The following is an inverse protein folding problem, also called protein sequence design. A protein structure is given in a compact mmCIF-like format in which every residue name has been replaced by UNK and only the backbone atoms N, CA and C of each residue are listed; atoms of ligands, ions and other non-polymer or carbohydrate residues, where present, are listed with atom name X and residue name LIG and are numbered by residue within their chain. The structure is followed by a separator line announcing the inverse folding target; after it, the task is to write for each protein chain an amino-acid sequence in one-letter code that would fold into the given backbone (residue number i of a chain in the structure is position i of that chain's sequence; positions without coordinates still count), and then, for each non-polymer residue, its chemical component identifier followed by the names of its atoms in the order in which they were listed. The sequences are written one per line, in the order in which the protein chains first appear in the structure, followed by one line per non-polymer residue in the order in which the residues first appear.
data_IF_664045646633
#
_entry.id   IF_664045646633
#
_cell.length_a   1.000
_cell.length_b   1.000
_cell.length_c   1.000
_cell.angle_alpha   90.00
_cell.angle_beta   90.00
_cell.angle_gamma   90.00
#
_symmetry.space_group_name_H-M   'P 1'
#
loop_
_entity.id
_entity.type
_entity.pdbx_description
1 polymer ?
#
# COMPACT_ATOMS: atom_id res chain seq x y z
N UNK A 1 15.89 1.75 11.91
CA UNK A 1 15.44 2.33 10.53
C UNK A 1 15.59 3.67 11.66
N UNK A 2 15.83 4.57 10.05
CA UNK A 2 16.39 6.43 10.38
C UNK A 2 14.85 6.53 10.78
N UNK A 3 14.14 7.62 11.89
CA UNK A 3 13.31 7.88 12.04
C UNK A 3 13.56 9.18 11.64
N UNK A 4 12.71 9.35 10.96
CA UNK A 4 12.09 10.80 10.17
C UNK A 4 10.66 11.53 10.76
N UNK A 5 10.93 10.94 12.52
CA UNK A 5 9.57 12.03 12.89
C UNK A 5 9.90 13.46 13.56
N UNK A 6 11.14 13.70 14.40
CA UNK A 6 11.76 14.62 14.04
C UNK A 6 12.51 15.41 12.82
N UNK A 7 12.08 16.63 12.57
CA UNK A 7 12.43 17.56 11.39
C UNK A 7 13.24 18.97 11.55
N UNK A 8 14.14 19.63 10.86
CA UNK A 8 14.65 20.73 10.88
C UNK A 8 15.25 20.98 9.79
N UNK A 9 15.23 22.50 9.52
CA UNK A 9 15.90 22.90 8.08
C UNK A 9 17.01 23.06 8.34
N UNK A 10 17.79 22.28 6.95
CA UNK A 10 19.31 22.17 6.79
C UNK A 10 19.82 23.26 6.95
N UNK A 11 19.69 24.72 7.08
CA UNK A 11 20.48 26.13 7.14
C UNK A 11 20.06 26.41 8.60
N UNK A 12 18.95 25.80 9.69
CA UNK A 12 18.86 25.82 11.16
C UNK A 12 20.29 25.05 11.97
N UNK A 13 21.17 26.17 12.48
CA UNK A 13 21.76 25.12 13.61
C UNK A 13 21.27 24.07 14.56
N UNK A 14 19.57 24.36 14.70
CA UNK A 14 19.15 23.27 15.48
C UNK A 14 19.21 22.03 14.57
N UNK A 15 19.15 21.89 13.37
CA UNK A 15 19.22 20.48 11.99
C UNK A 15 20.23 19.89 12.92
N UNK A 16 21.84 20.48 13.66
CA UNK A 16 22.69 19.46 14.21
C UNK A 16 22.36 18.69 14.86
N UNK A 17 21.68 19.58 16.50
CA UNK A 17 20.86 18.51 17.66
C UNK A 17 19.64 18.08 17.29
N UNK A 18 19.08 18.14 16.47
CA UNK A 18 18.30 16.85 16.02
C UNK A 18 19.12 15.88 15.64
N UNK A 19 20.02 15.77 14.39
CA UNK A 19 20.84 14.88 14.52
C UNK A 19 21.82 14.27 15.35
N UNK A 20 22.17 14.53 16.11
CA UNK A 20 22.85 14.41 17.81
C UNK A 20 21.88 13.93 18.10
N UNK A 21 20.64 13.83 18.63
CA UNK A 21 19.65 13.94 19.61
C UNK A 21 18.79 11.99 18.81
N UNK A 22 19.02 11.83 17.71
CA UNK A 22 18.09 11.10 16.86
C UNK A 22 19.00 9.92 16.31
N UNK A 23 19.59 9.44 17.65
CA UNK A 23 20.97 8.00 17.24
C UNK A 23 19.69 6.85 16.90
N UNK A 24 20.31 6.21 15.55
CA UNK A 24 19.27 5.49 14.96
C UNK A 24 20.27 3.45 15.90
N UNK A 25 18.79 2.91 16.58
CA UNK A 25 18.95 1.75 16.75
C UNK A 25 19.52 0.48 15.61
N UNK A 26 21.06 -0.18 16.40
CA UNK A 26 21.90 -0.53 15.22
C UNK A 26 21.09 -2.15 15.23
N UNK A 27 20.43 -2.98 14.24
CA UNK A 27 19.88 -3.99 13.72
C UNK A 27 20.64 -5.04 14.16
N UNK A 28 22.05 -4.87 13.52
CA UNK A 28 22.69 -6.15 13.45
C UNK A 28 24.23 -5.26 12.97
N UNK A 29 25.50 -5.87 13.64
CA UNK A 29 26.86 -5.35 12.82
C UNK A 29 27.34 -6.53 11.99
N UNK A 30 28.04 -6.59 11.34
CA UNK A 30 28.75 -7.56 10.08
C UNK A 30 30.10 -6.94 10.47
N UNK A 31 30.93 -8.05 10.27
CA UNK A 31 32.09 -8.40 9.89
C UNK A 31 32.47 -8.58 8.55
N UNK A 32 33.41 -7.66 8.23
CA UNK A 32 33.80 -7.27 6.86
C UNK A 32 34.78 -8.69 6.33
N UNK A 33 34.21 -9.48 5.43
CA UNK A 33 34.70 -10.72 4.94
C UNK A 33 35.74 -9.60 3.62
N UNK A 34 35.94 -9.16 2.92
CA UNK A 34 36.91 -8.49 2.24
C UNK A 34 36.00 -7.36 1.38
N UNK A 35 37.41 -6.21 1.12
CA UNK A 35 37.05 -5.42 0.15
C UNK A 35 36.69 -6.03 -1.26
N UNK A 36 35.86 -5.21 -2.10
CA UNK A 36 36.07 -5.49 -3.66
C UNK A 36 37.48 -4.70 -4.28
N UNK A 37 37.41 -5.19 -5.59
CA UNK A 37 39.00 -4.95 -6.52
C UNK A 37 39.16 -3.39 -5.94
N UNK A 38 38.45 -2.95 -6.37
CA UNK A 38 38.36 -0.70 -6.45
C UNK A 38 38.25 -0.16 -5.25
N UNK A 39 38.12 -1.10 -4.19
CA UNK A 39 37.87 -0.23 -2.12
C UNK A 39 36.67 0.32 -2.62
N UNK A 40 35.65 -0.24 -3.54
CA UNK A 40 34.22 1.07 -3.33
C UNK A 40 33.42 0.11 -2.86
N UNK A 41 33.20 -1.14 -2.57
CA UNK A 41 32.41 -2.42 -1.85
C UNK A 41 33.17 -3.39 -0.95
N UNK A 42 32.14 -3.94 0.07
CA UNK A 42 32.60 -4.64 1.08
C UNK A 42 31.44 -5.80 1.14
N UNK A 43 32.40 -7.30 0.92
CA UNK A 43 31.68 -8.30 1.19
C UNK A 43 31.00 -8.38 2.55
N UNK A 44 29.83 -8.98 3.08
CA UNK A 44 29.64 -9.12 4.20
C UNK A 44 28.63 -10.26 4.20
N UNK A 45 28.88 -11.40 5.49
CA UNK A 45 27.74 -12.14 5.73
C UNK A 45 26.59 -12.00 6.19
N UNK A 46 25.55 -11.66 5.34
CA UNK A 46 24.19 -11.30 5.82
C UNK A 46 23.01 -12.19 6.38
N UNK A 47 23.55 -13.76 6.45
CA UNK A 47 22.47 -14.61 6.42
C UNK A 47 21.71 -14.20 7.92
N UNK A 48 22.99 -13.85 8.99
CA UNK A 48 21.78 -14.02 10.33
C UNK A 48 21.57 -12.51 10.69
N UNK A 49 21.41 -11.82 9.46
CA UNK A 49 20.33 -10.61 10.10
C UNK A 49 18.96 -11.09 9.50
N UNK A 50 18.31 -11.97 8.56
CA UNK A 50 17.44 -12.20 8.33
C UNK A 50 17.03 -13.76 9.24
N UNK A 51 18.25 -14.65 9.37
CA UNK A 51 17.45 -16.22 9.90
C UNK A 51 17.53 -15.56 11.07
N UNK A 52 18.16 -14.51 12.06
CA UNK A 52 17.97 -14.77 13.55
C UNK A 52 16.75 -13.84 13.82
N UNK A 53 16.42 -13.50 15.59
CA UNK A 53 15.58 -12.92 15.77
C UNK A 53 15.76 -11.50 16.15
N UNK A 54 15.92 -11.12 14.96
CA UNK A 54 16.12 -9.34 14.89
C UNK A 54 14.20 -8.98 14.78
N UNK A 55 14.37 -8.18 16.08
CA UNK A 55 12.70 -8.04 16.44
C UNK A 55 12.00 -7.32 14.87
N UNK A 56 12.71 -6.23 14.90
CA UNK A 56 12.58 -5.08 13.59
C UNK A 56 12.15 -6.03 12.38
N UNK A 57 13.20 -6.91 11.90
CA UNK A 57 12.68 -7.77 11.12
C UNK A 57 11.98 -9.01 11.13
N UNK A 58 11.28 -9.38 12.00
CA UNK A 58 10.95 -10.63 12.47
C UNK A 58 9.93 -10.77 12.21
N UNK A 59 8.59 -11.63 13.12
CA UNK A 59 7.77 -11.82 13.12
C UNK A 59 6.88 -10.69 13.81
N UNK A 60 5.87 -10.20 13.45
CA UNK A 60 5.27 -8.55 13.91
C UNK A 60 4.66 -9.13 15.69
N UNK A 61 4.98 -7.87 16.40
CA UNK A 61 4.08 -7.94 17.66
C UNK A 61 2.70 -8.34 18.02
N UNK A 62 1.86 -7.61 17.17
CA UNK A 62 0.62 -8.17 17.13
C UNK A 62 0.17 -10.00 17.00
N UNK A 63 1.07 -10.42 15.96
CA UNK A 63 1.15 -12.13 15.16
C UNK A 63 1.47 -12.54 16.06
N UNK A 64 2.60 -11.72 17.16
CA UNK A 64 3.55 -12.65 18.17
C UNK A 64 2.71 -13.08 19.53
N UNK A 65 1.70 -12.20 19.88
CA UNK A 65 0.96 -12.20 20.70
C UNK A 65 -0.09 -12.99 20.81
N UNK A 66 -0.71 -12.87 19.35
CA UNK A 66 -1.70 -13.55 18.66
C UNK A 66 -1.30 -14.96 19.06
N UNK A 67 -0.48 -15.65 18.27
CA UNK A 67 0.30 -17.17 18.38
C UNK A 67 0.74 -17.56 19.62
N UNK A 68 1.04 -17.07 20.41
CA UNK A 68 2.40 -17.02 21.49
C UNK A 68 3.67 -17.04 21.52
N UNK A 69 3.80 -16.66 20.19
CA UNK A 69 5.06 -16.97 19.66
C UNK A 69 6.47 -16.70 20.30
N UNK A 70 7.14 -17.26 20.98
CA UNK A 70 8.50 -16.74 21.61
C UNK A 70 9.74 -17.01 20.78
N UNK A 71 10.40 -17.92 21.39
CA UNK A 71 12.22 -18.16 20.55
C UNK A 71 11.95 -18.83 19.11
N UNK A 72 12.63 -17.85 18.11
CA UNK A 72 13.35 -18.08 17.11
C UNK A 72 13.97 -19.70 17.40
N UNK A 73 13.39 -21.21 16.58
CA UNK A 73 14.27 -21.36 15.93
C UNK A 73 15.31 -21.34 14.80
N UNK A 74 16.52 -21.40 15.64
CA UNK A 74 17.61 -21.17 14.36
C UNK A 74 18.25 -22.39 13.80
N UNK A 75 17.91 -23.61 13.76
CA UNK A 75 18.34 -24.56 13.35
C UNK A 75 16.83 -24.96 12.44
N UNK A 76 15.98 -24.58 12.36
CA UNK A 76 14.84 -24.02 11.19
C UNK A 76 14.18 -23.09 10.68
N UNK A 77 15.69 -22.24 10.65
CA UNK A 77 15.41 -20.94 10.03
C UNK A 77 17.00 -20.49 9.10
N UNK A 78 15.92 -20.67 7.75
CA UNK A 78 16.86 -20.44 6.69
C UNK A 78 16.90 -19.83 5.11
N UNK A 79 17.57 -18.96 4.50
CA UNK A 79 16.91 -18.26 3.60
C UNK A 79 16.50 -19.10 2.31
N UNK A 80 15.38 -18.91 1.91
CA UNK A 80 14.69 -19.37 0.87
C UNK A 80 15.61 -18.96 -0.61
N UNK A 81 15.30 -18.04 -0.73
CA UNK A 81 15.92 -17.09 -1.77
C UNK A 81 16.74 -15.58 -1.88
N UNK A 82 17.06 -15.06 -2.56
CA UNK A 82 17.71 -13.67 -2.65
C UNK A 82 17.74 -13.24 -4.08
N UNK A 83 16.74 -12.32 -4.71
CA UNK A 83 16.48 -11.63 -6.00
C UNK A 83 16.95 -10.04 -5.92
N UNK A 84 17.21 -9.65 -7.12
CA UNK A 84 17.84 -8.05 -6.96
C UNK A 84 16.84 -7.85 -8.58
N UNK A 85 16.60 -6.33 -8.00
CA UNK A 85 16.14 -5.57 -9.45
C UNK A 85 16.67 -4.66 -9.52
N UNK A 86 16.47 -3.69 -10.59
CA UNK A 86 17.15 -2.03 -10.47
C UNK A 86 16.87 -1.47 -9.07
N UNK A 87 16.21 -1.41 -8.36
CA UNK A 87 15.48 -0.50 -7.60
C UNK A 87 14.91 -1.17 -6.13
N UNK A 88 15.33 -2.51 -6.04
CA UNK A 88 15.48 -3.18 -5.09
C UNK A 88 16.20 -4.67 -4.96
N UNK A 89 16.46 -4.86 -3.90
CA UNK A 89 16.98 -6.29 -3.46
C UNK A 89 15.81 -7.31 -2.39
N UNK A 90 15.41 -7.74 -2.64
CA UNK A 90 14.46 -8.85 -2.26
C UNK A 90 15.34 -10.18 -1.36
N UNK A 91 15.08 -10.40 -0.16
CA UNK A 91 15.74 -11.59 0.62
C UNK A 91 14.24 -12.69 1.44
N UNK A 92 14.49 -13.74 0.98
CA UNK A 92 13.35 -14.44 1.08
C UNK A 92 13.59 -15.30 2.54
N UNK A 93 12.99 -15.46 3.59
CA UNK A 93 13.63 -16.47 4.73
C UNK A 93 12.85 -17.15 4.89
N UNK A 94 12.80 -18.17 5.36
CA UNK A 94 11.58 -19.28 6.52
C UNK A 94 12.30 -18.88 7.87
N UNK A 95 11.35 -18.32 8.69
CA UNK A 95 11.74 -18.35 9.76
C UNK A 95 10.23 -19.41 10.77
N UNK A 96 11.13 -20.06 11.84
CA UNK A 96 10.32 -20.57 12.81
C UNK A 96 10.43 -20.50 14.03
N UNK A 97 8.93 -20.23 14.75
CA UNK A 97 9.15 -19.78 15.98
C UNK A 97 8.19 -21.01 17.03
N UNK A 98 8.51 -21.38 17.72
CA UNK A 98 7.68 -21.67 19.14
C UNK A 98 6.85 -20.57 19.73
N UNK A 99 5.37 -21.93 19.48
CA UNK A 99 4.62 -21.06 19.41
C UNK A 99 3.16 -22.52 20.63
N UNK A 100 2.42 -21.59 21.27
CA UNK A 100 1.79 -21.81 22.06
C UNK A 100 0.19 -22.19 21.53
N UNK A 101 0.21 -21.19 20.30
CA UNK A 101 -1.02 -21.29 20.02
C UNK A 101 -0.93 -21.02 18.35
N UNK A 102 -0.28 -22.16 17.44
CA UNK A 102 0.07 -22.00 16.32
C UNK A 102 -1.47 -21.67 15.24
N UNK A 103 -1.37 -21.00 14.29
CA UNK A 103 -3.14 -21.41 13.55
C UNK A 103 -3.01 -22.66 12.82
N UNK A 104 -2.56 -23.33 12.47
CA UNK A 104 -2.09 -25.07 12.12
C UNK A 104 -1.29 -25.58 12.92
N UNK A 105 -1.69 -26.79 12.58
CA UNK A 105 -1.05 -28.21 13.19
C UNK A 105 -0.05 -28.03 14.38
N UNK A 106 -0.96 -28.08 15.12
CA UNK A 106 -1.00 -27.74 17.07
C UNK A 106 -0.63 -28.40 17.50
N UNK A 107 -0.47 -29.64 17.22
CA UNK A 107 1.13 -30.82 17.51
C UNK A 107 2.41 -30.31 17.27
N UNK A 108 2.78 -29.29 16.98
CA UNK A 108 4.49 -29.01 16.17
C UNK A 108 4.83 -27.74 17.39
N UNK A 109 4.03 -27.46 18.19
CA UNK A 109 4.02 -26.39 18.71
C UNK A 109 5.16 -24.83 18.35
N UNK A 110 5.07 -24.91 16.96
CA UNK A 110 5.25 -24.26 16.28
C UNK A 110 4.94 -23.66 15.11
N UNK A 111 5.36 -22.35 14.64
CA UNK A 111 5.00 -21.89 13.70
C UNK A 111 5.93 -21.64 12.96
N UNK A 112 6.47 -21.93 11.17
CA UNK A 112 6.88 -21.38 10.30
C UNK A 112 5.87 -20.51 9.28
N UNK A 113 7.11 -19.15 9.23
CA UNK A 113 6.27 -17.99 7.89
C UNK A 113 7.31 -17.84 7.49
N UNK A 114 7.08 -17.76 5.89
CA UNK A 114 8.25 -16.91 4.99
C UNK A 114 7.50 -15.86 4.80
N UNK A 115 8.91 -15.00 5.02
CA UNK A 115 9.01 -13.40 4.94
C UNK A 115 9.90 -13.24 3.95
N UNK A 116 9.51 -12.14 3.25
CA UNK A 116 10.29 -11.64 2.39
C UNK A 116 10.66 -10.11 2.06
N UNK A 117 11.55 -10.00 2.67
CA UNK A 117 12.35 -8.37 2.87
C UNK A 117 12.86 -7.83 2.01
N UNK A 118 12.07 -6.73 1.41
CA UNK A 118 12.67 -5.52 0.93
C UNK A 118 13.84 -4.79 0.89
N UNK A 119 14.50 -4.36 0.38
CA UNK A 119 15.40 -3.61 0.57
C UNK A 119 15.26 -2.52 -0.76
N UNK A 120 14.46 -1.31 -0.43
CA UNK A 120 14.01 -0.37 -1.57
C UNK A 120 15.07 1.04 -1.84
N UNK A 121 16.00 1.00 -3.14
CA UNK A 121 16.02 2.14 -2.93
C UNK A 121 15.45 3.66 -3.05
N UNK A 122 15.63 4.95 -2.74
CA UNK A 122 15.15 5.88 -2.15
C UNK A 122 15.23 6.92 -3.06
N UNK A 123 14.44 7.73 -3.90
CA UNK A 123 14.66 8.51 -5.06
C UNK A 123 16.30 9.58 -4.66
N UNK A 124 16.51 9.58 -5.31
CA UNK A 124 18.17 11.01 -5.24
C UNK A 124 17.19 12.31 -4.45
N UNK A 125 16.01 12.77 -5.23
CA UNK A 125 15.52 13.90 -5.34
C UNK A 125 15.00 13.68 -4.55
N UNK A 126 14.43 14.08 -2.61
CA UNK A 126 12.95 13.83 -2.48
C UNK A 126 11.96 14.97 -2.71
N UNK A 127 11.04 14.38 -2.94
CA UNK A 127 9.69 15.06 -3.37
C UNK A 127 9.47 16.36 -2.19
N UNK A 128 8.72 17.20 -3.01
CA UNK A 128 8.49 18.25 -1.57
C UNK A 128 7.51 18.09 -1.05
N UNK A 129 7.29 18.15 0.36
CA UNK A 129 6.54 18.22 1.22
C UNK A 129 4.82 18.85 0.84
N UNK A 130 3.22 18.21 1.21
CA UNK A 130 2.50 18.57 1.08
C UNK A 130 2.05 18.59 2.73
N UNK A 131 1.69 19.51 3.46
CA UNK A 131 1.35 19.49 4.91
C UNK A 131 0.00 19.46 4.89
N UNK A 132 -0.79 18.40 5.84
CA UNK A 132 -2.24 18.04 6.39
C UNK A 132 -2.73 19.62 5.76
N UNK A 133 -4.30 19.25 4.88
CA UNK A 133 -5.24 20.11 5.30
C UNK A 133 -6.49 19.97 5.93
N UNK A 134 -6.74 20.16 6.62
CA UNK A 134 -8.44 19.74 7.53
C UNK A 134 -9.75 19.62 6.31
N UNK A 135 -9.58 20.52 5.47
CA UNK A 135 -10.72 20.11 4.44
C UNK A 135 -10.58 18.99 3.49
N UNK A 136 -9.70 18.08 3.51
CA UNK A 136 -8.95 17.30 2.58
C UNK A 136 -8.44 16.23 3.07
N UNK A 137 -9.13 14.81 3.18
CA UNK A 137 -8.90 13.60 3.69
C UNK A 137 -7.79 12.77 3.30
N UNK A 138 -6.79 13.02 3.49
CA UNK A 138 -5.45 11.96 3.37
C UNK A 138 -4.78 11.62 4.16
N UNK A 139 -4.34 9.95 3.92
CA UNK A 139 -3.51 9.77 4.98
C UNK A 139 -2.21 10.69 5.58
N UNK A 140 -2.39 10.78 6.52
CA UNK A 140 -0.92 12.04 7.34
C UNK A 140 -0.29 11.22 7.61
N UNK A 141 1.28 12.00 8.55
CA UNK A 141 1.86 11.48 9.42
C UNK A 141 2.40 12.33 9.65
N UNK A 142 2.45 12.26 11.14
CA UNK A 142 2.93 13.85 12.02
C UNK A 142 4.48 13.57 12.36
N UNK A 143 4.87 14.62 12.60
CA UNK A 143 5.89 15.15 12.61
C UNK A 143 6.20 16.01 13.75
N UNK A 144 7.53 16.73 14.57
CA UNK A 144 7.96 17.52 14.83
C UNK A 144 9.04 18.32 14.34
N UNK A 145 8.53 19.48 13.81
CA UNK A 145 9.49 20.64 13.22
C UNK A 145 10.23 21.43 14.24
N UNK A 146 11.30 21.62 14.47
CA UNK A 146 12.53 21.76 15.52
C UNK A 146 13.11 23.27 15.28
N UNK A 147 12.86 23.59 13.74
CA UNK A 147 13.18 25.00 12.66
C UNK A 147 11.52 25.77 13.17
N UNK A 148 10.78 25.70 14.08
CA UNK A 148 9.62 26.55 14.10
C UNK A 148 10.16 27.57 14.93
N UNK A 149 9.51 28.76 14.61
CA UNK A 149 9.58 29.90 15.50
C UNK A 149 8.68 30.53 16.15
N UNK A 150 8.17 29.49 16.57
CA UNK A 150 7.32 29.36 17.82
C UNK A 150 7.77 28.97 18.81
N UNK A 151 7.84 29.83 19.74
CA UNK A 151 8.73 29.47 21.34
C UNK A 151 8.72 27.92 22.01
N UNK A 152 8.48 26.92 20.91
CA UNK A 152 8.32 25.61 21.01
C UNK A 152 8.60 24.79 19.89
N UNK A 153 8.48 23.51 19.70
CA UNK A 153 8.77 22.68 18.86
C UNK A 153 7.37 22.50 18.18
N UNK A 154 6.97 22.12 16.86
CA UNK A 154 5.46 22.26 16.31
C UNK A 154 5.60 21.06 15.83
N UNK A 155 4.26 20.31 15.76
CA UNK A 155 3.64 19.56 15.53
C UNK A 155 3.14 19.77 13.82
N UNK A 156 3.31 19.01 13.12
CA UNK A 156 3.63 18.92 12.05
C UNK A 156 3.14 17.95 10.94
N UNK A 157 1.90 18.02 9.98
CA UNK A 157 1.82 16.86 9.25
C UNK A 157 1.50 16.96 7.76
N UNK A 158 2.14 15.56 7.39
CA UNK A 158 2.53 15.58 5.67
C UNK A 158 1.75 14.50 5.21
N UNK A 159 1.01 14.65 3.71
CA UNK A 159 0.27 13.79 3.31
C UNK A 159 1.28 12.72 2.30
N UNK A 160 0.79 11.95 2.42
CA UNK A 160 1.19 10.41 1.29
C UNK A 160 0.76 10.84 -0.07
N UNK A 161 1.69 10.82 -0.58
CA UNK A 161 0.89 11.05 -2.16
C UNK A 161 2.22 10.37 -3.01
N UNK A 162 1.59 10.27 -4.20
CA UNK A 162 2.08 10.43 -5.67
C UNK A 162 2.92 11.26 -6.11
N UNK A 163 4.44 11.37 -6.69
CA UNK A 163 4.60 12.12 -7.61
C UNK A 163 3.91 12.32 -8.75
N UNK A 164 3.89 13.50 -9.57
CA UNK A 164 3.27 13.79 -10.59
C UNK A 164 3.97 14.85 -11.21
N UNK A 165 4.48 15.07 -11.75
CA UNK A 165 4.99 16.24 -12.72
C UNK A 165 4.43 16.89 -14.07
N UNK A 166 3.45 17.83 -13.89
CA UNK A 166 2.73 18.06 -15.34
C UNK A 166 4.12 17.94 -16.39
N UNK A 167 4.13 17.40 -17.61
CA UNK A 167 4.22 17.27 -18.82
C UNK A 167 4.66 18.58 -19.99
N UNK A 168 3.86 19.24 -19.19
CA UNK A 168 3.90 20.95 -19.68
C UNK A 168 3.14 21.81 -18.52
N UNK A 169 4.29 22.82 -17.74
CA UNK A 169 3.41 23.13 -16.97
C UNK A 169 3.43 24.34 -16.95
N UNK A 170 3.14 24.53 -18.06
CA UNK A 170 2.54 26.48 -18.31
C UNK A 170 1.20 26.25 -19.13
N UNK A 171 1.03 24.79 -19.86
CA UNK A 171 -0.41 24.22 -20.39
C UNK A 171 -1.38 23.77 -18.82
N UNK A 172 -0.50 23.05 -17.97
CA UNK A 172 -1.01 22.78 -16.55
C UNK A 172 -1.97 24.15 -16.25
N UNK A 173 -0.80 25.40 -15.68
CA UNK A 173 -0.70 25.96 -15.29
C UNK A 173 -2.36 27.12 -16.03
N UNK A 174 -2.15 27.16 -17.17
CA UNK A 174 -3.40 27.49 -17.74
C UNK A 174 -4.63 26.87 -17.89
N UNK A 175 -4.85 25.55 -17.50
CA UNK A 175 -5.81 24.82 -17.05
C UNK A 175 -6.40 23.56 -18.00
N UNK A 176 -5.27 23.94 -18.59
CA UNK A 176 -5.19 22.59 -19.98
C UNK A 176 -4.80 21.06 -19.52
N UNK A 177 -5.54 20.13 -19.82
CA UNK A 177 -5.40 18.57 -19.66
C UNK A 177 -4.03 18.56 -20.25
N UNK A 178 -3.15 18.38 -19.18
CA UNK A 178 -1.69 17.62 -19.67
C UNK A 178 -1.60 16.02 -19.08
N UNK A 179 -0.23 15.69 -19.77
CA UNK A 179 -0.27 14.39 -19.18
C UNK A 179 0.78 14.49 -18.20
N UNK A 180 0.89 13.51 -16.91
CA UNK A 180 2.14 13.15 -16.26
C UNK A 180 3.44 13.04 -16.52
N UNK A 181 4.57 13.50 -16.80
CA UNK A 181 5.84 12.92 -16.82
C UNK A 181 5.90 11.20 -17.10
N UNK A 182 5.88 10.92 -15.90
CA UNK A 182 5.31 9.50 -15.26
C UNK A 182 3.89 9.33 -15.11
N UNK A 183 2.99 8.01 -15.14
CA UNK A 183 1.99 8.20 -15.17
C UNK A 183 2.07 6.85 -13.83
N UNK A 184 1.01 7.30 -12.89
CA UNK A 184 0.68 5.69 -12.03
C UNK A 184 0.72 5.15 -12.70
N UNK A 185 0.74 3.50 -12.80
CA UNK A 185 0.67 2.70 -13.47
C UNK A 185 0.64 1.41 -12.35
N UNK A 186 -0.71 0.42 -12.84
CA UNK A 186 -0.90 -0.62 -12.04
C UNK A 186 -0.92 -1.20 -13.02
N UNK A 187 -0.35 -2.83 -12.54
CA UNK A 187 -0.24 -3.98 -13.34
C UNK A 187 -1.32 -5.06 -12.92
N UNK A 188 -2.15 -5.42 -13.47
CA UNK A 188 -2.71 -6.60 -13.03
C UNK A 188 -2.12 -7.86 -13.33
N UNK A 189 -2.20 -8.67 -11.81
CA UNK A 189 -1.70 -9.70 -11.61
C UNK A 189 -2.19 -10.91 -12.46
N UNK A 190 -1.59 -11.59 -13.34
CA UNK A 190 -1.54 -12.25 -14.23
C UNK A 190 -2.33 -13.87 -13.60
N UNK A 191 -2.14 -14.17 -12.28
CA UNK A 191 -2.91 -14.86 -11.71
C UNK A 191 -4.25 -14.67 -11.19
N UNK A 192 -4.57 -13.34 -11.41
CA UNK A 192 -6.08 -12.90 -11.85
C UNK A 192 -7.16 -13.71 -12.18
N UNK A 193 -8.23 -14.52 -12.13
CA UNK A 193 -9.10 -14.97 -12.81
C UNK A 193 -9.56 -14.13 -14.09
N UNK A 194 -9.45 -14.68 -15.55
CA UNK A 194 -9.65 -14.42 -16.09
C UNK A 194 -10.66 -13.11 -16.70
N UNK A 195 -11.71 -13.66 -16.51
CA UNK A 195 -13.46 -12.74 -15.70
C UNK A 195 -13.32 -11.47 -15.29
N UNK A 196 -12.64 -11.66 -13.88
CA UNK A 196 -12.23 -10.58 -13.27
C UNK A 196 -11.25 -9.38 -13.76
N UNK A 197 -10.39 -9.70 -14.58
CA UNK A 197 -9.49 -9.01 -15.25
C UNK A 197 -10.29 -7.60 -16.11
N UNK A 198 -11.09 -7.61 -16.65
CA UNK A 198 -11.50 -6.68 -17.13
C UNK A 198 -12.02 -5.52 -16.11
N UNK A 199 -12.74 -5.79 -15.04
CA UNK A 199 -13.18 -5.08 -14.09
C UNK A 199 -11.93 -4.99 -13.33
N UNK A 200 -11.22 -4.84 -12.66
CA UNK A 200 -9.97 -4.83 -11.64
C UNK A 200 -9.39 -3.68 -12.31
N UNK A 201 -9.56 -4.13 -14.22
CA UNK A 201 -8.42 -2.66 -14.65
C UNK A 201 -9.72 -1.30 -14.90
N UNK A 202 -10.99 -1.84 -14.99
CA UNK A 202 -12.00 -0.55 -15.14
C UNK A 202 -12.17 0.12 -13.23
N UNK A 203 -11.68 -0.52 -12.40
CA UNK A 203 -11.26 -0.24 -10.97
C UNK A 203 -10.45 0.73 -10.84
N UNK A 204 -9.15 0.32 -11.37
CA UNK A 204 -7.99 1.29 -11.45
C UNK A 204 -8.25 2.20 -12.48
N UNK A 205 -8.91 2.21 -13.30
CA UNK A 205 -9.29 3.48 -14.45
C UNK A 205 -10.14 4.66 -13.96
N UNK A 206 -10.77 4.21 -13.10
CA UNK A 206 -12.11 4.87 -12.56
C UNK A 206 -11.46 5.89 -11.61
N UNK A 207 -10.50 6.21 -11.34
CA UNK A 207 -9.84 7.36 -11.17
C UNK A 207 -9.14 7.96 -11.65
N UNK A 208 -9.26 8.13 -13.37
CA UNK A 208 -8.77 8.94 -14.48
C UNK A 208 -9.79 10.15 -14.78
N UNK A 209 -10.85 9.71 -14.34
CA UNK A 209 -11.89 11.25 -14.13
C UNK A 209 -11.38 11.98 -12.43
N UNK A 210 -10.66 11.83 -11.70
CA UNK A 210 -10.83 12.67 -10.76
C UNK A 210 -9.33 13.46 -11.21
N UNK A 211 -8.83 12.56 -11.69
CA UNK A 211 -7.44 13.18 -12.31
C UNK A 211 -7.29 13.75 -13.29
N UNK A 212 -8.67 13.97 -14.58
CA UNK A 212 -8.88 15.04 -15.43
C UNK A 212 -9.19 16.19 -14.33
N UNK A 213 -10.13 16.14 -13.35
CA UNK A 213 -10.76 16.90 -12.79
C UNK A 213 -9.13 18.07 -12.32
N UNK A 214 -8.41 17.69 -12.25
CA UNK A 214 -7.00 17.94 -11.23
C UNK A 214 -6.16 18.21 -12.48
N UNK A 215 -6.44 18.63 -13.93
CA UNK A 215 -5.57 18.60 -14.67
C UNK A 215 -5.51 17.68 -15.56
N UNK A 216 -5.15 16.33 -15.11
CA UNK A 216 -4.39 15.28 -15.91
C UNK A 216 -5.36 14.68 -16.93
N UNK A 217 -4.82 14.54 -18.04
CA UNK A 217 -5.04 13.24 -18.86
C UNK A 217 -4.16 12.20 -18.89
N UNK A 218 -4.92 11.11 -18.93
CA UNK A 218 -4.05 9.32 -18.59
C UNK A 218 -3.05 9.25 -17.75
N UNK A 219 -3.19 9.90 -16.31
CA UNK A 219 -2.26 9.89 -15.29
C UNK A 219 -2.34 8.37 -14.48
N UNK A 220 -3.01 8.14 -14.42
CA UNK A 220 -3.35 6.48 -13.81
C UNK A 220 -3.50 5.20 -15.18
N UNK A 221 -3.47 4.34 -15.17
CA UNK A 221 -3.28 3.47 -15.93
C UNK A 221 -3.35 1.95 -15.70
N UNK A 222 -4.14 1.02 -16.06
CA UNK A 222 -4.33 -0.44 -15.87
C UNK A 222 -3.59 -1.11 -16.92
N UNK A 223 -2.78 -1.71 -16.75
CA UNK A 223 -1.54 -2.90 -17.47
C UNK A 223 -1.90 -4.27 -17.13
N UNK A 224 -1.65 -4.83 -18.24
CA UNK A 224 -1.02 -6.79 -17.89
C UNK A 224 0.27 -6.58 -18.10
N UNK A 225 0.76 -7.32 -17.51
CA UNK A 225 2.45 -8.05 -18.57
C UNK A 225 2.04 -8.28 -19.66
N UNK A 226 3.08 -8.66 -20.45
CA UNK A 226 2.93 -9.05 -21.74
C UNK A 226 3.63 -10.20 -21.62
N UNK A 227 2.95 -11.47 -22.00
CA UNK A 227 3.22 -12.75 -22.14
C UNK A 227 4.36 -12.74 -22.37
N UNK A 228 4.99 -12.06 -23.14
CA UNK A 228 6.80 -12.49 -24.05
C UNK A 228 7.41 -11.61 -22.68
N UNK A 229 6.89 -10.63 -21.76
CA UNK A 229 7.63 -10.05 -21.12
C UNK A 229 8.08 -10.72 -19.74
N UNK A 230 9.51 -11.34 -19.79
CA UNK A 230 10.43 -12.07 -18.60
C UNK A 230 10.47 -10.74 -17.80
N UNK A 231 10.39 -9.38 -17.79
CA UNK A 231 11.00 -8.98 -16.77
C UNK A 231 10.17 -8.30 -15.81
N UNK A 232 8.90 -8.63 -15.95
CA UNK A 232 7.36 -8.22 -14.97
C UNK A 232 8.06 -9.45 -13.83
N UNK A 233 8.13 -8.85 -12.52
CA UNK A 233 8.00 -9.74 -11.27
C UNK A 233 7.23 -8.63 -10.60
N UNK A 234 6.41 -9.03 -9.83
CA UNK A 234 5.36 -8.53 -8.72
C UNK A 234 6.03 -8.00 -7.38
N UNK A 235 7.41 -8.82 -7.66
CA UNK A 235 7.99 -7.73 -6.09
C UNK A 235 9.41 -7.19 -6.55
N UNK A 236 9.36 -6.61 -7.89
CA UNK A 236 10.27 -5.77 -8.58
C UNK A 236 9.76 -4.44 -8.24
N UNK A 237 9.86 -3.13 -7.26
CA UNK A 237 9.73 -2.07 -7.04
C UNK A 237 9.08 -1.20 -8.00
N UNK A 238 9.35 -1.41 -9.33
CA UNK A 238 8.85 -0.16 -10.14
C UNK A 238 7.68 -1.11 -10.76
N UNK A 239 6.90 -2.09 -10.74
CA UNK A 239 5.99 -2.73 -10.97
C UNK A 239 4.59 -2.68 -9.49
N UNK A 240 3.83 -1.31 -9.64
CA UNK A 240 3.08 -1.61 -8.57
C UNK A 240 1.67 -2.16 -9.17
N UNK A 241 1.44 -3.53 -8.16
CA UNK A 241 0.18 -4.75 -8.52
C UNK A 241 -0.83 -4.92 -7.81
N UNK A 242 -1.99 -5.55 -8.84
CA UNK A 242 -3.17 -5.54 -8.00
C UNK A 242 -3.02 -7.00 -8.33
N UNK A 243 -2.61 -7.63 -6.95
CA UNK A 243 -2.35 -9.22 -6.76
C UNK A 243 -3.67 -9.82 -5.82
N UNK A 244 -3.69 -11.10 -7.06
CA UNK A 244 -4.99 -12.10 -6.19
C UNK A 244 -4.49 -13.40 -5.42
N UNK A 245 -4.76 -13.25 -4.49
CA UNK A 245 -4.91 -14.10 -3.33
C UNK A 245 -5.41 -15.22 -3.38
N UNK A 246 -4.74 -16.53 -3.32
CA UNK A 246 -5.58 -18.07 -2.96
C UNK A 246 -5.72 -18.50 -1.84
N UNK A 247 -6.39 -17.68 -0.91
CA UNK A 247 -6.73 -17.18 0.54
C UNK A 247 -8.32 -16.65 0.66
N UNK A 248 -9.04 -17.75 2.04
CA UNK A 248 -10.47 -17.58 1.97
C UNK A 248 -10.47 -16.21 2.93
N UNK A 249 -9.51 -15.49 3.44
CA UNK A 249 -9.88 -14.22 3.83
C UNK A 249 -10.66 -13.47 3.25
N UNK A 250 -12.09 -13.05 3.56
CA UNK A 250 -12.94 -12.20 2.49
C UNK A 250 -12.59 -10.64 2.83
N UNK A 251 -11.47 -10.57 1.85
CA UNK A 251 -11.05 -8.71 2.15
C UNK A 251 -10.21 -8.80 0.84
N UNK A 252 -9.77 -6.63 1.08
CA UNK A 252 -8.71 -6.71 0.19
C UNK A 252 -8.27 -5.68 0.97
N UNK A 253 -7.16 -5.04 0.37
CA UNK A 253 -6.23 -4.16 1.41
C UNK A 253 -5.23 -3.34 0.15
N UNK A 254 -5.50 -2.20 0.61
CA UNK A 254 -4.41 -1.41 -0.83
C UNK A 254 -2.84 -0.57 0.73
N UNK A 255 -2.20 -1.55 0.72
CA UNK A 255 -0.96 -0.57 1.11
C UNK A 255 -0.04 -0.01 0.52
N UNK A 256 1.13 0.91 0.84
CA UNK A 256 1.90 1.25 -0.32
C UNK A 256 3.38 1.37 0.51
N UNK A 257 4.38 1.20 -0.45
CA UNK A 257 5.87 1.82 -0.30
C UNK A 257 6.07 3.07 -0.19
N UNK A 258 6.51 3.99 0.92
CA UNK A 258 6.71 5.38 0.78
C UNK A 258 8.51 5.59 1.35
N UNK A 259 8.93 6.55 0.69
CA UNK A 259 9.66 7.20 0.92
C UNK A 259 9.87 7.83 2.40
N UNK A 260 10.22 7.76 3.46
CA UNK A 260 10.70 7.64 5.09
C UNK A 260 10.70 9.64 4.95
N UNK A 261 11.37 10.41 4.07
CA UNK A 261 11.70 11.62 4.35
C UNK A 261 10.09 12.48 3.69
N UNK A 262 9.44 12.32 3.20
CA UNK A 262 8.85 13.39 2.27
C UNK A 262 7.69 12.43 2.27
N UNK A 263 6.97 11.13 2.12
CA UNK A 263 5.97 10.65 2.26
C UNK A 263 5.29 10.25 0.45
N UNK A 264 6.36 10.70 -1.08
CA UNK A 264 6.40 10.19 -1.46
C UNK A 264 5.55 8.80 -1.66
N UNK A 265 4.87 8.35 -1.99
CA UNK A 265 4.74 6.89 -2.62
C UNK A 265 5.54 6.56 -3.65
N UNK A 266 6.01 5.13 -3.65
CA UNK A 266 7.24 4.59 -4.50
C UNK A 266 6.43 3.56 -5.15
N UNK A 267 5.50 3.26 -4.56
CA UNK A 267 5.25 1.41 -5.30
C UNK A 267 4.06 1.10 -4.38
N UNK A 268 2.97 0.35 -4.88
CA UNK A 268 1.97 -0.45 -4.51
C UNK A 268 1.57 -1.91 -4.89
N UNK A 269 1.84 -2.29 -3.96
CA UNK A 269 1.09 -3.97 -3.60
C UNK A 269 -0.61 -3.96 -3.36
N UNK A 270 -1.55 -4.07 -4.56
CA UNK A 270 -2.79 -4.32 -3.50
C UNK A 270 -3.23 -5.67 -3.66
N UNK A 271 -3.83 -6.06 -2.42
CA UNK A 271 -4.17 -7.62 -2.38
C UNK A 271 -5.47 -7.49 -2.37
N UNK A 272 -5.76 -8.43 -3.33
CA UNK A 272 -7.39 -9.00 -3.66
C UNK A 272 -7.21 -10.46 -3.36
N UNK A 273 -7.88 -10.58 -1.69
CA UNK A 273 -8.20 -12.53 -1.44
C UNK A 273 -9.71 -12.99 -2.61
N UNK A 274 -9.38 -14.33 -2.67
CA UNK A 274 -10.50 -14.90 -3.03
C UNK A 274 -11.17 -14.90 -2.86
N UNK A 275 -11.53 -14.97 -1.76
CA UNK A 275 -13.45 -15.03 -0.48
C UNK A 275 -13.49 -13.63 -0.74
N UNK A 276 -13.18 -12.23 -1.32
CA UNK A 276 -13.91 -10.99 -1.56
C UNK A 276 -14.72 -11.24 -2.27
N UNK A 277 -14.93 -12.28 -3.35
CA UNK A 277 -16.29 -12.90 -3.74
C UNK A 277 -17.75 -12.64 -3.16
N UNK A 278 -17.15 -13.58 -1.84
CA UNK A 278 -18.39 -13.80 -0.79
C UNK A 278 -18.47 -13.09 -0.07
N UNK A 279 -17.62 -11.69 0.59
CA UNK A 279 -18.21 -10.53 1.23
C UNK A 279 -19.27 -9.53 -0.37
N UNK A 280 -18.72 -9.67 -1.04
CA UNK A 280 -19.43 -8.63 -2.00
C UNK A 280 -20.94 -9.25 -2.52
N UNK A 281 -20.57 -11.03 -2.23
CA UNK A 281 -22.72 -11.00 -2.29
C UNK A 281 -23.02 -11.20 -1.17
N UNK A 282 -22.66 -10.93 -0.12
CA UNK A 282 -23.52 -10.93 1.22
C UNK A 282 -23.75 -9.53 1.21
N UNK A 283 -22.82 -8.52 1.07
CA UNK A 283 -23.15 -7.38 0.95
C UNK A 283 -24.29 -6.83 0.23
N UNK A 284 -24.15 -6.99 -1.09
CA UNK A 284 -25.17 -7.26 -2.02
C UNK A 284 -26.40 -7.65 -1.63
N UNK A 285 -26.82 -8.71 -0.98
CA UNK A 285 -27.55 -9.30 -0.36
C UNK A 285 -28.32 -8.52 0.66
N UNK A 286 -27.38 -7.73 1.76
CA UNK A 286 -27.97 -7.20 2.95
C UNK A 286 -28.35 -6.17 2.59
N UNK A 287 -27.51 -5.19 1.79
CA UNK A 287 -28.70 -4.13 1.16
C UNK A 287 -29.15 -3.94 0.01
N UNK A 288 -29.24 -4.83 -0.87
CA UNK A 288 -30.40 -4.64 -1.90
C UNK A 288 -31.85 -5.29 -1.90
N UNK A 289 -31.45 -6.57 -1.17
CA UNK A 289 -32.33 -7.72 -1.46
C UNK A 289 -33.95 -7.30 -0.83
N UNK A 290 -34.49 -6.59 0.02
CA UNK A 290 -35.46 -5.91 0.02
C UNK A 290 -36.36 -5.38 -1.04
N UNK A 291 -35.65 -4.70 -1.82
CA UNK A 291 -35.90 -4.71 -3.36
C UNK A 291 -35.91 -4.80 -4.48
N UNK A 292 -34.55 -5.52 -4.72
CA UNK A 292 -33.95 -6.03 -5.62
C UNK A 292 -33.90 -8.11 -5.26
N UNK A 293 -34.96 -8.58 -6.27
CA UNK A 293 -35.27 -10.22 -6.08
C UNK A 293 -33.94 -10.87 -6.78
N UNK A 294 -33.08 -10.09 -7.87
CA UNK A 294 -31.86 -10.62 -8.65
C UNK A 294 -30.69 -10.73 -7.11
N UNK A 295 -30.56 -9.91 -6.08
CA UNK A 295 -29.82 -10.13 -4.82
C UNK A 295 -30.39 -11.19 -4.50
N UNK A 296 -30.97 -12.11 -4.01
CA UNK A 296 -31.57 -13.14 -3.38
C UNK A 296 -31.37 -14.71 -3.43
N UNK A 297 -30.76 -14.45 -4.66
CA UNK A 297 -29.95 -15.76 -5.34
C UNK A 297 -29.04 -16.20 -4.21
N UNK A 298 -28.53 -17.48 -4.41
CA UNK A 298 -27.41 -18.40 -3.66
C UNK A 298 -26.15 -17.58 -4.13
N UNK A 299 -26.45 -16.94 -5.47
CA UNK A 299 -24.87 -16.64 -6.49
C UNK A 299 -25.39 -15.25 -7.01
N UNK A 300 -24.28 -14.36 -6.92
CA UNK A 300 -24.75 -13.28 -8.07
C UNK A 300 -23.87 -14.15 -9.48
N UNK A 301 -24.76 -12.82 -10.28
CA UNK A 301 -24.27 -13.14 -11.81
C UNK A 301 -22.97 -12.68 -12.03
N UNK A 302 -22.23 -13.38 -13.44
CA UNK A 302 -21.02 -12.82 -13.08
C UNK A 302 -20.40 -11.10 -13.48
N UNK A 303 -21.84 -10.67 -14.07
CA UNK A 303 -21.69 -9.15 -14.55
C UNK A 303 -21.43 -8.31 -13.07
N UNK A 304 -22.63 -8.87 -12.30
CA UNK A 304 -23.07 -7.92 -11.02
C UNK A 304 -21.43 -8.37 -9.78
N UNK A 305 -21.12 -9.77 -10.12
CA UNK A 305 -20.25 -9.70 -9.61
C UNK A 305 -18.95 -9.26 -10.11
N UNK A 306 -18.67 -8.96 -10.94
CA UNK A 306 -17.54 -8.10 -11.71
C UNK A 306 -17.78 -6.56 -11.31
N UNK A 307 -18.96 -5.95 -11.37
CA UNK A 307 -19.06 -4.81 -10.50
C UNK A 307 -18.62 -4.61 -9.30
N UNK A 308 -18.84 -5.49 -8.56
CA UNK A 308 -18.46 -5.80 -7.55
C UNK A 308 -16.93 -5.69 -6.95
N UNK A 309 -16.66 -6.24 -7.79
CA UNK A 309 -14.81 -6.38 -7.78
C UNK A 309 -14.03 -4.89 -8.18
N UNK A 310 -15.01 -4.63 -9.48
CA UNK A 310 -14.35 -3.11 -9.76
C UNK A 310 -14.64 -1.93 -8.76
N UNK A 311 -15.51 -2.20 -7.89
CA UNK A 311 -15.78 -1.62 -7.08
C UNK A 311 -14.59 -1.17 -5.70
N UNK A 312 -14.18 -2.98 -5.22
CA UNK A 312 -13.06 -2.97 -4.50
C UNK A 312 -12.47 -2.64 -4.70
N UNK A 313 -11.68 -2.77 -5.95
CA UNK A 313 -10.28 -2.39 -6.96
C UNK A 313 -9.97 -0.72 -7.32
N UNK A 314 -11.05 -0.18 -7.28
CA UNK A 314 -11.59 1.33 -6.84
C UNK A 314 -11.11 1.81 -6.06
N UNK A 315 -11.80 0.90 -4.72
CA UNK A 315 -11.60 1.71 -3.24
C UNK A 315 -9.98 1.36 -2.91
N UNK A 316 -9.41 -0.14 -3.04
CA UNK A 316 -8.07 -0.06 -2.81
C UNK A 316 -7.15 0.88 -3.12
N UNK A 317 -7.67 1.08 -4.98
CA UNK A 317 -6.53 2.36 -5.48
C UNK A 317 -6.41 3.54 -4.84
N UNK A 318 -7.97 3.95 -3.96
CA UNK A 318 -7.99 5.18 -3.60
C UNK A 318 -6.75 5.07 -2.48
N UNK A 319 -7.51 4.01 -1.71
CA UNK A 319 -6.09 3.63 -0.13
C UNK A 319 -4.71 4.07 -0.68
N UNK A 320 -4.16 4.08 -1.96
CA UNK A 320 -2.72 3.77 -2.25
C UNK A 320 -2.73 4.74 -3.01
N UNK A 321 -3.85 5.58 -3.30
CA UNK A 321 -3.50 6.94 -3.82
C UNK A 321 -3.16 7.99 -2.78
N UNK A 322 -3.37 7.78 -1.47
CA UNK A 322 -3.35 8.26 -0.04
C UNK A 322 -4.45 8.65 0.37
N UNK A 323 -5.72 8.03 0.14
CA UNK A 323 -7.16 8.35 1.13
C UNK A 323 -7.44 7.51 2.04
N UNK A 324 -7.93 8.03 3.02
CA UNK A 324 -8.62 7.30 3.92
C UNK A 324 -9.68 6.91 3.77
N UNK A 325 -10.70 6.28 4.67
CA UNK A 325 -11.64 5.29 4.71
C UNK A 325 -12.44 6.74 4.61
N UNK A 326 -13.44 7.42 4.67
CA UNK A 326 -14.62 8.47 4.46
C UNK A 326 -15.77 7.93 5.34
N UNK A 327 -15.82 7.54 6.16
CA UNK A 327 -16.83 6.95 6.76
C UNK A 327 -18.08 8.35 6.82
N UNK A 328 -17.49 9.85 6.64
CA UNK A 328 -18.31 10.40 7.31
C UNK A 328 -19.44 11.25 6.17
N UNK A 329 -19.14 10.40 4.52
CA UNK A 329 -19.84 10.33 3.68
C UNK A 329 -20.99 9.41 3.83
N UNK A 330 -21.20 8.69 4.95
CA UNK A 330 -22.85 8.07 4.98
C UNK A 330 -23.71 8.67 5.60
N UNK A 331 -23.47 10.38 6.46
CA UNK A 331 -23.79 10.92 6.94
C UNK A 331 -24.40 12.16 6.19
N UNK A 332 -23.84 12.03 4.69
CA UNK A 332 -24.25 13.61 4.31
C UNK A 332 -25.16 13.44 3.24
N UNK A 333 -25.71 12.48 3.06
CA UNK A 333 -27.19 12.52 2.21
C UNK A 333 -28.08 11.74 3.34
N UNK A 334 -29.82 12.57 3.29
CA UNK A 334 -30.59 12.52 4.21
C UNK A 334 -31.18 10.94 3.75
N UNK A 335 -31.88 10.27 4.82
CA UNK A 335 -32.26 8.69 4.48
C UNK A 335 -33.38 8.98 3.99
N UNK A 336 -34.32 10.07 3.44
CA UNK A 336 -35.19 10.34 2.51
C UNK A 336 -35.33 10.15 1.12
N UNK A 337 -33.70 10.85 0.97
CA UNK A 337 -33.29 11.09 -0.43
C UNK A 337 -32.79 9.13 -0.94
N UNK A 338 -32.06 8.79 0.17
CA UNK A 338 -31.86 7.30 -0.46
C UNK A 338 -33.15 6.34 -0.27
N UNK A 339 -33.81 6.68 -0.16
CA UNK A 339 -35.17 5.66 -0.10
C UNK A 339 -36.09 6.35 -1.68
N UNK A 340 -35.29 7.20 -1.93
CA UNK A 340 -35.86 7.46 -3.16
C UNK A 340 -35.36 6.59 -4.48
N UNK A 341 -36.01 6.10 -5.23
CA UNK A 341 -35.56 5.29 -6.39
C UNK A 341 -35.00 6.64 -7.61
N UNK A 342 -36.01 7.59 -7.51
CA UNK A 342 -35.13 8.66 -8.52
C UNK A 342 -34.18 9.13 -8.33
N UNK A 343 -33.90 9.29 -7.01
CA UNK A 343 -32.93 10.20 -6.55
C UNK A 343 -31.77 9.09 -6.60
N UNK A 344 -31.51 7.93 -5.55
CA UNK A 344 -30.54 7.32 -6.11
C UNK A 344 -30.25 6.66 -7.25
N UNK A 345 -31.22 6.40 -8.34
CA UNK A 345 -30.65 6.24 -9.82
C UNK A 345 -30.04 7.23 -10.36
N UNK A 346 -29.79 8.74 -9.93
CA UNK A 346 -28.93 9.62 -10.00
C UNK A 346 -27.49 9.73 -9.71
N UNK A 347 -28.05 9.73 -8.26
CA UNK A 347 -26.63 9.63 -6.93
C UNK A 347 -25.59 9.11 -6.56
N UNK A 348 -26.62 8.11 -6.81
CA UNK A 348 -25.76 6.62 -5.89
C UNK A 348 -26.25 6.27 -4.47
N UNK A 349 -25.25 5.65 -3.92
CA UNK A 349 -26.24 5.08 -2.37
C UNK A 349 -25.03 6.26 -1.00
N UNK A 350 -24.10 6.41 -1.80
CA UNK A 350 -22.65 6.95 -1.34
C UNK A 350 -21.95 7.92 -2.11
N UNK A 351 -22.14 9.11 -1.43
CA UNK A 351 -20.83 10.16 -2.37
C UNK A 351 -19.58 10.21 -2.32
N UNK A 352 -18.81 8.86 -1.99
CA UNK A 352 -17.68 8.73 -1.68
C UNK A 352 -17.39 6.92 -2.53
N UNK A 353 -16.53 6.78 -2.83
CA UNK A 353 -16.56 5.89 -3.05
C UNK A 353 -15.52 5.05 -1.54
N UNK A 354 -14.52 6.13 -1.10
CA UNK A 354 -14.08 5.30 0.23
C UNK A 354 -15.27 5.12 1.31
N UNK A 355 -16.02 5.27 0.92
CA UNK A 355 -17.19 4.71 2.14
C UNK A 355 -17.24 3.00 2.03
N UNK A 356 -18.06 2.66 3.02
CA UNK A 356 -18.08 0.78 2.94
C UNK A 356 -19.65 0.92 2.46
N UNK A 357 -20.38 1.74 1.43
CA UNK A 357 -21.36 1.79 0.84
C UNK A 357 -21.76 1.26 -0.66
N UNK A 358 -22.07 -0.36 -0.87
CA UNK A 358 -22.10 -0.75 -2.40
C UNK A 358 -23.57 -0.67 -2.92
N UNK A 359 -23.61 0.13 -3.80
CA UNK A 359 -25.01 0.57 -4.23
C UNK A 359 -24.97 0.76 -5.90
#
# INVERSE_FOLDING_TARGET
MASYEKTADSDDPVYQSVQNSSFEPILKAFEIKSPNKDSTGVLINATKLFTSDVKALGLPKDMRQRYGARRLDGGRSYLSGAESFPENTDVEAVLTYQADSPPSSSSTVTISVEMNHSMVLLPEEPMQACHCDQRVGYFGVERINYSSENQQADEECVIRRWRLTPSDVEAYASGELVKPEEPIVYYVDPETPKKWRPYVKKGIEDWQKAFREAGFKNAIQARMPSENDSTFDADDVRYSTVRWFADDFPNARGPSVRDPRFREIIESNIYMYHDIQSLLRDWYFVQTAATNPEARGQNLDPETMGRGIRYVAAHEVGHTLGLPHNFASSNAVPVDSLRSPEWTSEHGTTPSIMDYITG
#
